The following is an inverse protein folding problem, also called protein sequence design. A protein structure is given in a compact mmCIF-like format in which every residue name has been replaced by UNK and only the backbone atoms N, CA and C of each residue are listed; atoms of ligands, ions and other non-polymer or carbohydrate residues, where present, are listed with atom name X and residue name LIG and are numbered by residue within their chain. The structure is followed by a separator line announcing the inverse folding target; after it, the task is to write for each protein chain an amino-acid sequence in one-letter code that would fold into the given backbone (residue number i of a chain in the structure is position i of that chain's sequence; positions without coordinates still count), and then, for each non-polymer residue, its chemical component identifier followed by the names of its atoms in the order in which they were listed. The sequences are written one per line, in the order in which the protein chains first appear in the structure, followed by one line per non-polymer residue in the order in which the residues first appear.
data_IF_650746662100
#
_entry.id   IF_650746662100
#
_cell.length_a   1.000
_cell.length_b   1.000
_cell.length_c   1.000
_cell.angle_alpha   90.00
_cell.angle_beta   90.00
_cell.angle_gamma   90.00
#
_symmetry.space_group_name_H-M   'P 1'
#
loop_
_entity.id
_entity.type
_entity.pdbx_description
1 polymer ?
#
# COMPACT_ATOMS: atom_id res chain seq x y z
N UNK A 1 -1.01 -15.79 -29.49
CA UNK A 1 -2.13 -15.17 -30.01
C UNK A 1 -2.33 -14.36 -28.23
N UNK A 2 -1.88 -13.18 -28.43
CA UNK A 2 -1.65 -12.20 -27.40
C UNK A 2 -2.94 -12.02 -26.33
N UNK A 3 -2.66 -12.65 -25.21
CA UNK A 3 -3.29 -12.70 -23.60
C UNK A 3 -3.71 -11.03 -23.86
N UNK A 4 -4.65 -10.69 -24.29
CA UNK A 4 -4.95 -9.17 -24.12
C UNK A 4 -5.11 -8.77 -22.32
N UNK A 5 -3.79 -8.75 -21.89
CA UNK A 5 -3.65 -8.10 -20.54
C UNK A 5 -4.80 -7.14 -20.10
N UNK A 6 -6.05 -7.57 -19.01
CA UNK A 6 -6.87 -6.61 -18.77
C UNK A 6 -6.53 -5.36 -17.98
N UNK A 7 -6.49 -4.14 -18.33
CA UNK A 7 -5.70 -3.27 -18.00
C UNK A 7 -6.10 -2.69 -16.56
N UNK A 8 -5.23 -2.73 -15.68
CA UNK A 8 -6.03 -1.86 -14.18
C UNK A 8 -6.75 -0.58 -14.14
N UNK A 9 -8.09 -0.73 -14.09
CA UNK A 9 -9.01 -0.09 -13.52
C UNK A 9 -8.70 1.16 -12.29
N UNK A 10 -8.32 2.62 -12.88
CA UNK A 10 -7.62 3.80 -12.19
C UNK A 10 -9.02 4.57 -11.31
N UNK A 11 -9.44 4.89 -10.54
CA UNK A 11 -10.11 6.35 -9.87
C UNK A 11 -8.68 7.61 -10.06
N UNK A 12 -8.99 8.37 -10.56
CA UNK A 12 -8.27 9.42 -10.41
C UNK A 12 -9.45 10.69 -9.84
N UNK A 13 -8.86 11.05 -8.71
CA UNK A 13 -9.92 12.14 -8.00
C UNK A 13 -8.92 13.19 -7.89
N UNK A 14 -9.00 14.54 -8.43
CA UNK A 14 -8.54 15.64 -8.80
C UNK A 14 -9.30 16.77 -9.49
N UNK A 15 -9.35 17.85 -8.82
CA UNK A 15 -10.44 19.29 -8.71
C UNK A 15 -9.29 20.39 -9.80
N UNK A 16 -7.92 20.15 -10.15
CA UNK A 16 -7.95 21.42 -10.97
C UNK A 16 -7.90 20.34 -12.08
N UNK A 17 -8.45 21.16 -12.86
CA UNK A 17 -8.92 20.96 -14.92
C UNK A 17 -7.42 20.53 -15.24
N UNK A 18 -6.81 21.51 -15.27
CA UNK A 18 -5.40 21.28 -16.67
C UNK A 18 -4.68 20.03 -16.12
N UNK A 19 -4.70 19.38 -14.71
CA UNK A 19 -3.75 18.55 -14.72
C UNK A 19 -4.42 17.23 -14.39
N UNK A 20 -5.63 17.27 -13.83
CA UNK A 20 -6.71 15.89 -14.02
C UNK A 20 -6.59 15.79 -16.08
N UNK A 21 -6.81 16.42 -16.48
CA UNK A 21 -6.74 16.27 -18.11
C UNK A 21 -5.64 15.90 -18.37
N UNK A 22 -4.48 16.01 -18.29
CA UNK A 22 -3.07 15.88 -18.50
C UNK A 22 -2.74 14.21 -18.31
N UNK A 23 -2.76 14.43 -16.80
CA UNK A 23 -2.66 12.99 -16.10
C UNK A 23 -3.73 11.73 -16.86
N UNK A 24 -4.97 12.46 -16.94
CA UNK A 24 -5.99 11.33 -17.40
C UNK A 24 -5.49 11.10 -18.73
N UNK A 25 -5.51 11.80 -19.86
CA UNK A 25 -4.39 11.47 -21.23
C UNK A 25 -3.94 10.37 -21.10
N UNK A 26 -2.30 10.45 -20.21
CA UNK A 26 -1.26 9.88 -20.29
C UNK A 26 -1.29 8.69 -19.76
N UNK A 27 -2.72 8.50 -18.53
CA UNK A 27 -2.83 7.25 -18.36
C UNK A 27 -3.31 6.10 -18.86
N UNK A 28 -4.46 7.09 -20.00
CA UNK A 28 -5.28 6.30 -20.80
C UNK A 28 -3.93 6.21 -21.89
N UNK A 29 -3.11 6.47 -22.63
CA UNK A 29 -2.02 6.68 -23.28
C UNK A 29 -1.58 5.30 -22.92
N UNK A 30 -0.45 5.04 -21.45
CA UNK A 30 -0.43 4.08 -20.73
C UNK A 30 -1.28 2.24 -20.52
N UNK A 31 -2.59 3.45 -21.28
CA UNK A 31 -3.02 1.85 -21.37
C UNK A 31 -3.83 1.86 -20.32
N UNK A 32 -4.10 2.64 -19.56
CA UNK A 32 -5.30 2.29 -18.01
C UNK A 32 -6.59 2.67 -18.56
N UNK A 33 -7.40 1.95 -17.83
CA UNK A 33 -8.96 2.50 -17.66
C UNK A 33 -9.03 3.78 -16.54
N UNK A 34 -9.51 4.99 -16.99
CA UNK A 34 -9.57 5.61 -16.16
C UNK A 34 -10.85 6.38 -15.70
N UNK A 35 -10.99 6.67 -15.00
CA UNK A 35 -12.00 7.37 -14.21
C UNK A 35 -11.71 8.54 -13.16
N UNK A 36 -12.16 9.41 -14.04
CA UNK A 36 -12.18 10.93 -13.25
C UNK A 36 -13.44 11.22 -12.49
N UNK A 37 -12.71 11.81 -11.12
CA UNK A 37 -13.78 12.68 -10.40
C UNK A 37 -13.09 14.04 -10.18
N UNK A 38 -14.14 14.98 -9.94
CA UNK A 38 -13.23 16.54 -9.97
C UNK A 38 -13.28 16.66 -8.53
N UNK A 39 -13.94 16.23 -7.33
CA UNK A 39 -13.80 16.60 -6.12
C UNK A 39 -14.03 14.97 -5.07
N UNK A 40 -13.73 15.12 -3.99
CA UNK A 40 -13.92 14.47 -2.81
C UNK A 40 -15.06 13.57 -2.80
N UNK A 41 -16.16 14.28 -2.90
CA UNK A 41 -17.60 13.81 -2.85
C UNK A 41 -18.17 12.69 -3.65
N UNK A 42 -17.62 13.21 -5.07
CA UNK A 42 -17.92 12.81 -6.03
C UNK A 42 -17.15 11.51 -6.52
N UNK A 43 -15.88 11.52 -5.94
CA UNK A 43 -14.97 10.23 -5.89
C UNK A 43 -15.06 9.45 -5.21
N UNK A 44 -15.97 9.66 -4.01
CA UNK A 44 -15.96 8.72 -2.73
C UNK A 44 -17.50 7.76 -3.70
N UNK A 45 -18.36 8.66 -4.29
CA UNK A 45 -19.60 8.61 -5.19
C UNK A 45 -19.44 7.21 -5.66
N UNK A 46 -18.15 7.95 -7.22
CA UNK A 46 -18.10 6.95 -8.19
C UNK A 46 -17.13 5.47 -7.82
N UNK A 47 -16.37 5.83 -6.58
CA UNK A 47 -16.00 4.67 -6.09
C UNK A 47 -16.78 3.70 -5.48
N UNK A 48 -17.87 3.73 -4.58
CA UNK A 48 -19.10 3.12 -4.64
C UNK A 48 -19.77 2.50 -5.24
N UNK A 49 -19.54 2.30 -6.26
CA UNK A 49 -20.37 1.91 -7.75
C UNK A 49 -19.62 1.23 -8.23
N UNK A 50 -18.13 1.44 -8.20
CA UNK A 50 -17.23 1.31 -8.76
C UNK A 50 -16.28 0.24 -8.61
N UNK A 51 -15.19 -0.44 -9.81
CA UNK A 51 -14.29 -1.65 -8.95
C UNK A 51 -13.26 -0.78 -9.83
N UNK A 52 -12.17 -0.36 -8.57
CA UNK A 52 -10.95 0.14 -9.06
C UNK A 52 -9.27 -0.60 -8.59
N UNK A 53 -8.48 -0.78 -9.43
CA UNK A 53 -7.44 -1.70 -8.95
C UNK A 53 -6.38 -0.61 -7.94
N UNK A 54 -6.68 1.28 -8.40
CA UNK A 54 -6.21 1.95 -7.77
C UNK A 54 -6.49 2.90 -7.76
N UNK A 55 -6.63 3.96 -6.48
CA UNK A 55 -6.94 4.99 -6.32
C UNK A 55 -5.90 6.38 -6.33
N UNK A 56 -5.93 6.89 -7.11
CA UNK A 56 -4.53 8.29 -7.44
C UNK A 56 -5.25 9.54 -6.91
N UNK A 57 -5.36 9.80 -5.74
CA UNK A 57 -6.14 11.31 -4.94
C UNK A 57 -5.11 12.24 -4.46
N UNK A 58 -5.72 13.55 -5.02
CA UNK A 58 -5.33 14.77 -4.41
C UNK A 58 -5.92 15.21 -2.75
N UNK A 59 -4.94 15.54 -2.44
CA UNK A 59 -5.47 15.46 -0.46
C UNK A 59 -5.88 17.29 -0.29
N UNK A 60 -5.52 18.01 -1.50
CA UNK A 60 -5.65 19.32 -1.31
C UNK A 60 -7.14 20.08 -2.38
N UNK A 61 -8.39 19.03 -1.95
CA UNK A 61 -9.39 19.54 -3.13
C UNK A 61 -10.40 20.31 -1.86
N UNK A 62 -10.95 21.03 -2.80
CA UNK A 62 -12.37 21.93 -2.38
C UNK A 62 -13.60 20.57 -1.77
N UNK A 63 -14.75 21.18 -0.75
CA UNK A 63 -15.25 20.19 0.11
C UNK A 63 -15.04 18.98 0.88
N UNK A 64 -14.09 18.42 0.83
CA UNK A 64 -13.83 17.41 0.86
C UNK A 64 -12.49 17.14 1.08
N UNK A 65 -11.39 16.86 1.97
CA UNK A 65 -10.19 16.51 2.57
C UNK A 65 -9.92 15.19 1.60
N UNK A 66 -8.49 15.02 1.28
CA UNK A 66 -8.63 13.95 0.79
C UNK A 66 -8.44 12.48 1.35
N UNK A 67 -7.75 13.26 2.78
CA UNK A 67 -7.61 12.56 4.03
C UNK A 67 -8.59 11.64 4.59
N UNK A 68 -9.77 12.34 4.59
CA UNK A 68 -11.13 12.22 4.59
C UNK A 68 -11.88 10.57 3.33
N UNK A 69 -11.47 11.26 2.56
CA UNK A 69 -11.62 10.60 1.52
C UNK A 69 -10.99 9.21 1.39
N UNK A 70 -9.64 9.01 1.50
CA UNK A 70 -8.95 7.69 2.28
C UNK A 70 -9.37 7.20 3.24
N UNK A 71 -9.71 7.79 4.06
CA UNK A 71 -10.38 7.22 5.16
C UNK A 71 -11.43 6.33 4.98
N UNK A 72 -12.52 7.31 4.28
CA UNK A 72 -13.73 6.29 4.31
C UNK A 72 -13.87 5.12 2.75
N UNK A 73 -12.58 5.64 2.04
CA UNK A 73 -12.59 4.56 0.83
C UNK A 73 -11.65 3.05 1.19
N UNK A 74 -10.78 2.87 2.89
CA UNK A 74 -10.55 2.49 3.43
C UNK A 74 -11.71 0.96 4.57
N UNK A 75 -12.78 2.10 4.63
CA UNK A 75 -13.71 1.25 5.32
C UNK A 75 -14.81 0.78 4.24
N UNK A 76 -14.82 0.73 2.97
CA UNK A 76 -15.28 0.20 1.60
C UNK A 76 -14.34 -0.64 1.31
N UNK A 77 -13.34 -0.89 1.78
CA UNK A 77 -12.06 -1.23 1.03
C UNK A 77 -11.16 -1.55 1.55
N UNK A 78 -10.38 -2.16 2.35
CA UNK A 78 -9.20 -2.07 2.70
C UNK A 78 -7.78 -2.15 2.23
N UNK A 79 -8.11 -3.10 1.01
CA UNK A 79 -6.92 -3.80 0.05
C UNK A 79 -6.51 -3.19 -1.20
N UNK A 80 -7.75 -1.57 -1.66
CA UNK A 80 -7.53 -1.09 -2.98
C UNK A 80 -5.95 0.10 -2.68
N UNK A 81 -5.34 -0.16 -3.45
CA UNK A 81 -4.25 0.57 -3.60
C UNK A 81 -4.72 2.46 -3.49
N UNK A 82 -4.04 3.31 -2.89
CA UNK A 82 -4.37 4.01 -2.87
C UNK A 82 -2.96 5.51 -2.73
N UNK A 83 -2.48 6.60 -3.74
CA UNK A 83 -1.45 7.09 -4.04
C UNK A 83 -2.06 8.52 -3.62
N UNK A 84 -1.63 9.25 -2.97
CA UNK A 84 -1.99 11.03 -2.92
C UNK A 84 -0.82 11.14 -3.39
N UNK A 85 -1.33 12.39 -4.52
CA UNK A 85 -0.89 13.54 -5.55
C UNK A 85 -1.34 14.74 -5.12
N UNK A 86 -0.59 15.46 -4.33
CA UNK A 86 -0.36 16.48 -3.59
C UNK A 86 0.39 17.69 -3.45
N UNK A 87 0.05 19.07 -2.93
CA UNK A 87 1.61 20.03 -3.11
C UNK A 87 1.67 19.99 -1.28
N UNK A 88 1.25 19.18 -0.51
CA UNK A 88 1.60 19.63 0.73
C UNK A 88 2.86 17.81 0.80
N UNK A 89 4.33 18.96 1.12
CA UNK A 89 5.59 18.19 0.64
C UNK A 89 5.63 17.80 3.03
N UNK A 90 4.91 18.53 3.83
CA UNK A 90 5.27 18.93 5.14
C UNK A 90 5.71 17.01 5.84
N UNK A 91 6.35 17.09 6.63
CA UNK A 91 6.72 15.31 7.08
C UNK A 91 5.02 15.08 7.89
N UNK A 92 4.46 16.18 8.45
CA UNK A 92 3.73 15.91 9.11
C UNK A 92 2.33 15.51 8.35
N UNK A 93 1.91 16.06 7.10
CA UNK A 93 1.13 15.50 6.13
C UNK A 93 1.67 14.22 5.52
N UNK A 94 2.60 13.65 5.28
CA UNK A 94 2.79 12.55 4.83
C UNK A 94 2.64 11.64 6.11
N UNK A 95 2.85 12.24 7.30
CA UNK A 95 2.02 10.84 8.32
C UNK A 95 1.18 10.70 8.23
N UNK A 96 0.47 11.49 8.24
CA UNK A 96 -0.90 11.78 8.05
C UNK A 96 -1.42 11.28 6.76
N UNK A 97 -1.04 11.24 6.12
CA UNK A 97 -1.45 10.57 4.63
C UNK A 97 -1.59 8.64 5.17
N UNK A 98 -0.21 8.34 5.70
CA UNK A 98 -0.31 6.92 5.86
C UNK A 98 -1.00 6.58 6.54
N UNK A 99 -1.46 7.70 7.61
CA UNK A 99 -2.73 7.02 8.97
C UNK A 99 -3.96 7.17 8.52
N UNK A 100 -4.23 8.08 7.29
CA UNK A 100 -5.75 7.67 6.55
C UNK A 100 -5.52 6.82 5.39
N UNK A 101 -4.38 5.69 5.26
CA UNK A 101 -4.48 3.99 4.94
C UNK A 101 -3.50 4.39 3.31
N UNK A 102 -3.18 5.65 3.17
CA UNK A 102 -2.73 5.65 1.58
C UNK A 102 -0.86 4.65 1.72
N UNK A 103 -0.79 3.93 0.29
CA UNK A 103 0.18 3.32 0.35
C UNK A 103 1.34 4.00 -0.34
N UNK A 104 1.15 5.28 -1.10
CA UNK A 104 2.34 5.95 -1.62
C UNK A 104 1.70 7.04 -1.33
N UNK A 105 2.74 8.23 -1.28
CA UNK A 105 2.41 9.50 -1.58
C UNK A 105 3.80 10.07 -2.21
N UNK A 106 3.11 11.16 -3.59
CA UNK A 106 3.55 12.06 -4.68
C UNK A 106 3.61 13.31 -4.19
N UNK A 107 4.64 14.30 -4.00
CA UNK A 107 4.44 15.74 -3.93
C UNK A 107 4.72 16.56 -5.16
N UNK A 108 3.44 17.21 -5.81
CA UNK A 108 3.71 18.05 -6.69
C UNK A 108 4.84 19.12 -6.66
N UNK A 109 5.40 19.86 -7.78
CA UNK A 109 5.41 19.19 -9.17
C UNK A 109 6.16 17.45 -9.21
N UNK A 110 5.41 16.40 -9.95
CA UNK A 110 6.53 15.05 -10.19
C UNK A 110 6.47 14.76 -11.88
N UNK A 111 7.21 14.31 -11.99
CA UNK A 111 7.27 13.82 -13.80
C UNK A 111 5.91 12.25 -13.62
N UNK A 112 5.68 12.52 -15.40
CA UNK A 112 4.75 11.39 -15.70
C UNK A 112 5.52 9.71 -15.58
N UNK A 113 6.51 10.15 -15.29
CA UNK A 113 8.03 9.17 -15.53
C UNK A 113 7.95 8.64 -13.88
N UNK A 114 8.17 9.49 -12.61
CA UNK A 114 8.20 8.84 -11.13
C UNK A 114 6.64 8.18 -11.00
N UNK A 115 5.45 9.13 -11.73
CA UNK A 115 4.35 8.41 -11.66
C UNK A 115 4.22 7.33 -11.89
N UNK A 116 4.45 6.84 -13.41
CA UNK A 116 4.45 5.57 -14.13
C UNK A 116 5.44 4.66 -13.34
N UNK A 117 6.46 4.25 -12.60
CA UNK A 117 7.38 3.90 -12.46
C UNK A 117 6.20 3.32 -10.52
N UNK A 118 5.64 4.25 -9.81
CA UNK A 118 4.78 4.23 -8.60
C UNK A 118 3.96 2.88 -8.99
N UNK A 119 3.08 3.50 -9.88
CA UNK A 119 2.03 2.87 -10.55
C UNK A 119 2.48 1.57 -10.59
N UNK A 120 3.28 1.28 -11.20
CA UNK A 120 4.12 -0.21 -12.25
C UNK A 120 4.05 -0.87 -11.19
N UNK A 121 5.12 -0.36 -9.43
CA UNK A 121 5.53 -0.78 -8.70
C UNK A 121 4.20 -1.34 -8.10
N UNK A 122 3.29 -0.71 -7.79
CA UNK A 122 2.33 -0.75 -6.73
C UNK A 122 1.29 -2.02 -7.68
N UNK A 123 0.86 -1.85 -8.64
CA UNK A 123 -0.08 -3.01 -9.29
C UNK A 123 0.68 -4.14 -9.80
N UNK A 124 2.16 -4.42 -10.29
CA UNK A 124 2.55 -5.46 -9.59
C UNK A 124 2.44 -6.32 -8.67
N UNK A 125 2.44 -5.56 -7.57
CA UNK A 125 2.55 -6.04 -6.26
C UNK A 125 0.63 -6.66 -6.23
N UNK A 126 -0.10 -5.76 -6.40
CA UNK A 126 -1.49 -6.28 -6.62
C UNK A 126 -1.86 -7.20 -7.73
N UNK A 127 -1.25 -7.34 -8.72
CA UNK A 127 -1.39 -8.53 -9.83
C UNK A 127 -0.97 -9.80 -9.16
N UNK A 128 0.41 -9.79 -8.45
CA UNK A 128 0.63 -11.30 -7.93
C UNK A 128 -0.45 -11.78 -6.73
N UNK A 129 -1.51 -11.01 -6.41
CA UNK A 129 -2.73 -12.07 -5.55
C UNK A 129 -3.82 -12.34 -6.49
N UNK A 130 -3.72 -12.61 -8.05
CA UNK A 130 -4.33 -13.24 -8.81
C UNK A 130 -3.22 -14.43 -9.18
N UNK A 131 -3.65 -16.20 -9.04
CA UNK A 131 -2.63 -17.11 -9.01
C UNK A 131 -2.52 -17.33 -10.46
N UNK A 132 -1.25 -16.68 -11.56
CA UNK A 132 -1.28 -17.58 -12.63
C UNK A 132 -1.47 -19.03 -12.43
N UNK A 133 -1.42 -19.83 -13.22
CA UNK A 133 -1.61 -21.03 -13.01
C UNK A 133 -0.67 -22.01 -13.69
N UNK A 134 0.46 -21.18 -13.71
CA UNK A 134 2.47 -21.68 -13.70
C UNK A 134 2.79 -20.74 -12.10
N UNK A 135 2.49 -21.68 -11.04
CA UNK A 135 2.97 -22.28 -9.88
C UNK A 135 4.47 -21.29 -9.80
N UNK A 136 4.33 -19.75 -9.39
CA UNK A 136 5.20 -19.81 -8.22
C UNK A 136 5.16 -20.19 -6.96
N UNK A 137 6.10 -21.04 -6.12
CA UNK A 137 5.19 -21.83 -4.87
C UNK A 137 4.52 -20.71 -3.89
N UNK A 138 3.53 -20.97 -3.08
CA UNK A 138 3.03 -20.34 -2.44
C UNK A 138 3.73 -20.42 -1.24
N UNK A 139 3.95 -19.51 -0.93
CA UNK A 139 4.64 -18.92 0.23
C UNK A 139 4.09 -18.30 1.36
N UNK A 140 3.88 -19.33 2.31
CA UNK A 140 3.38 -19.34 3.43
C UNK A 140 4.30 -19.55 4.85
N UNK A 141 4.40 -18.70 5.78
CA UNK A 141 4.93 -18.23 6.94
C UNK A 141 4.11 -18.68 8.19
N UNK A 142 4.87 -19.54 8.88
CA UNK A 142 4.24 -19.85 10.10
C UNK A 142 4.97 -19.61 11.21
N UNK A 143 4.10 -17.96 11.86
CA UNK A 143 4.50 -17.04 12.73
C UNK A 143 3.71 -17.32 14.12
N UNK A 144 4.17 -17.88 15.25
CA UNK A 144 3.75 -18.74 16.11
C UNK A 144 2.00 -19.41 15.65
N UNK A 145 1.36 -18.32 16.42
CA UNK A 145 -0.11 -18.67 16.33
C UNK A 145 -0.97 -18.77 14.92
N UNK A 146 0.09 -17.74 13.53
CA UNK A 146 -0.57 -17.16 12.83
C UNK A 146 0.27 -17.90 11.78
N UNK A 147 -0.66 -18.11 10.43
CA UNK A 147 -0.46 -18.30 9.42
C UNK A 147 -0.48 -16.74 8.60
N UNK A 148 0.60 -17.00 7.66
CA UNK A 148 0.57 -15.46 6.76
C UNK A 148 0.83 -16.15 5.25
N UNK A 149 -0.12 -16.33 4.70
CA UNK A 149 0.30 -16.00 2.71
C UNK A 149 0.49 -15.09 2.36
N UNK A 150 1.90 -14.92 2.07
CA UNK A 150 2.78 -13.75 1.36
C UNK A 150 2.24 -13.55 -0.35
N UNK A 151 1.52 -14.64 -0.50
CA UNK A 151 1.35 -14.84 -1.92
C UNK A 151 0.07 -14.07 -2.41
N UNK A 152 -0.89 -13.81 -1.18
CA UNK A 152 -1.95 -12.79 -1.29
C UNK A 152 -2.26 -11.89 0.16
N UNK A 153 -1.48 -11.83 0.66
CA UNK A 153 -1.12 -10.93 1.99
C UNK A 153 -2.49 -11.33 2.90
N UNK A 154 -2.93 -12.53 2.75
CA UNK A 154 -3.68 -12.87 4.43
C UNK A 154 -3.03 -13.50 5.32
N UNK A 155 -3.41 -12.99 6.47
CA UNK A 155 -2.72 -13.11 7.83
C UNK A 155 -3.92 -13.89 8.86
N UNK A 156 -3.48 -15.44 9.25
CA UNK A 156 -4.79 -15.86 9.43
C UNK A 156 -4.76 -16.85 11.17
N UNK A 157 -5.45 -16.02 12.05
CA UNK A 157 -5.20 -17.07 13.33
C UNK A 157 -6.22 -17.77 13.52
N UNK A 158 -6.61 -19.15 14.05
CA UNK A 158 -7.60 -19.56 14.46
C UNK A 158 -9.00 -19.37 14.15
N UNK A 159 -9.26 -19.71 12.46
CA UNK A 159 -10.25 -19.51 11.98
C UNK A 159 -10.80 -18.17 11.51
N UNK A 160 -9.65 -17.15 12.33
CA UNK A 160 -10.37 -15.32 11.69
C UNK A 160 -9.15 -15.33 10.88
N UNK A 161 -9.11 -14.25 9.81
CA UNK A 161 -8.73 -14.15 8.43
C UNK A 161 -8.24 -12.37 8.41
N UNK A 162 -7.39 -11.64 8.39
CA UNK A 162 -7.12 -10.72 8.17
C UNK A 162 -6.25 -10.44 6.63
N UNK A 163 -7.39 -9.69 5.87
CA UNK A 163 -6.54 -9.14 4.23
C UNK A 163 -5.70 -7.62 4.66
N UNK A 164 -3.96 -7.77 4.13
CA UNK A 164 -3.11 -6.69 4.61
C UNK A 164 -2.90 -5.72 3.25
N UNK A 165 -2.95 -4.50 3.63
CA UNK A 165 -2.35 -4.09 2.18
C UNK A 165 -0.96 -4.85 1.85
N UNK A 166 -0.88 -4.07 0.49
CA UNK A 166 0.22 -4.53 -0.55
C UNK A 166 1.86 -3.91 0.76
N UNK A 167 1.53 -3.26 1.35
CA UNK A 167 2.93 -2.68 1.85
C UNK A 167 3.12 -3.50 3.28
N UNK A 168 1.96 -3.40 4.12
CA UNK A 168 1.86 -4.45 5.21
C UNK A 168 2.10 -5.54 4.90
N UNK A 169 1.62 -6.51 3.84
CA UNK A 169 1.96 -7.59 3.61
C UNK A 169 3.60 -8.10 2.81
N UNK A 170 3.96 -6.84 1.93
CA UNK A 170 5.59 -6.47 1.90
C UNK A 170 6.29 -6.51 2.91
N UNK A 171 6.12 -5.79 3.99
CA UNK A 171 6.37 -5.51 5.21
C UNK A 171 6.77 -6.88 5.98
N UNK A 172 5.67 -7.42 6.68
CA UNK A 172 5.32 -8.48 7.30
C UNK A 172 6.09 -9.78 6.23
N UNK A 173 6.20 -10.03 5.22
CA UNK A 173 6.77 -11.17 4.25
C UNK A 173 8.43 -10.57 4.65
N UNK A 174 8.44 -9.52 4.30
CA UNK A 174 10.52 -9.16 4.93
C UNK A 174 10.96 -9.42 6.41
N UNK A 175 9.93 -9.03 7.09
CA UNK A 175 10.21 -9.77 8.77
C UNK A 175 10.32 -10.90 8.44
N UNK A 176 9.16 -11.91 8.24
CA UNK A 176 9.37 -13.23 7.93
C UNK A 176 10.58 -13.85 7.36
N UNK A 177 10.95 -13.67 6.14
CA UNK A 177 12.32 -14.08 5.56
C UNK A 177 13.64 -13.22 6.71
N UNK A 178 13.59 -12.60 7.76
CA UNK A 178 14.44 -12.25 8.49
C UNK A 178 13.87 -12.79 9.77
N UNK A 179 13.37 -14.03 10.40
CA UNK A 179 13.01 -13.84 11.72
C UNK A 179 13.93 -13.96 12.22
N UNK A 180 13.87 -13.68 13.92
CA UNK A 180 14.69 -13.17 14.76
C UNK A 180 16.18 -12.74 14.61
N UNK A 181 15.76 -12.02 13.19
CA UNK A 181 17.21 -10.77 12.83
C UNK A 181 16.90 -9.68 12.87
N UNK A 182 17.78 -8.66 12.96
CA UNK A 182 17.64 -7.24 12.61
C UNK A 182 17.50 -6.95 11.24
N UNK A 183 16.59 -6.10 11.32
CA UNK A 183 16.17 -5.65 10.01
C UNK A 183 16.46 -4.03 10.18
N UNK A 184 17.31 -3.45 9.19
CA UNK A 184 17.52 -2.02 9.57
C UNK A 184 16.52 -0.94 8.65
N UNK A 185 16.44 -0.15 9.28
CA UNK A 185 15.61 1.26 8.46
C UNK A 185 15.36 1.03 6.88
N UNK A 186 16.50 1.27 6.36
CA UNK A 186 17.22 1.56 5.18
C UNK A 186 16.96 0.48 4.54
N UNK A 187 17.03 -0.58 4.71
CA UNK A 187 17.34 -2.06 3.93
C UNK A 187 15.47 -2.12 3.66
N UNK A 188 14.86 -1.68 4.76
CA UNK A 188 13.49 -2.10 4.45
C UNK A 188 12.83 -0.91 3.80
N UNK A 189 13.38 -0.06 3.75
CA UNK A 189 12.69 1.33 3.01
C UNK A 189 12.93 0.79 1.41
N UNK A 190 14.62 0.30 0.70
CA UNK A 190 14.55 0.49 -0.31
C UNK A 190 14.15 -0.89 -0.66
N UNK A 191 13.81 -1.96 0.13
CA UNK A 191 12.91 -3.47 -0.81
C UNK A 191 11.21 -3.11 -0.70
N UNK A 192 10.88 -2.02 -0.10
CA UNK A 192 9.42 -1.67 -0.12
C UNK A 192 8.79 -0.92 -1.01
N UNK A 193 9.53 0.46 -0.70
CA UNK A 193 9.22 1.43 -1.27
C UNK A 193 10.50 2.06 -2.19
N UNK A 194 11.78 1.43 -2.81
CA UNK A 194 12.16 1.98 -3.64
C UNK A 194 13.29 2.68 -3.45
N UNK A 195 12.91 3.48 -2.09
CA UNK A 195 13.75 4.59 -1.88
C UNK A 195 14.42 4.43 -0.39
N UNK A 196 15.34 5.09 0.46
CA UNK A 196 15.81 5.97 1.55
C UNK A 196 15.15 6.66 2.20
N UNK A 197 14.57 7.47 1.21
CA UNK A 197 14.00 8.95 1.70
C UNK A 197 13.51 8.81 3.81
N UNK A 198 14.39 9.53 3.80
CA UNK A 198 13.83 9.76 5.97
C UNK A 198 12.44 9.76 6.06
N UNK A 199 12.05 10.49 5.37
CA UNK A 199 10.33 11.17 5.64
C UNK A 199 9.52 9.70 5.28
N UNK A 200 9.88 8.96 4.01
CA UNK A 200 8.93 7.63 4.27
C UNK A 200 9.80 6.49 5.44
N UNK A 201 10.60 6.88 5.98
CA UNK A 201 11.19 5.89 7.39
C UNK A 201 10.43 6.44 8.18
N UNK A 202 10.06 7.74 8.43
CA UNK A 202 8.88 7.66 9.80
C UNK A 202 7.41 6.92 9.25
N UNK A 203 7.00 7.35 8.59
CA UNK A 203 5.80 6.32 7.99
C UNK A 203 5.75 5.04 8.12
N UNK A 204 6.77 4.38 8.09
CA UNK A 204 7.29 2.67 7.98
C UNK A 204 6.68 2.66 9.87
N UNK A 205 7.25 3.66 10.68
CA UNK A 205 6.34 3.29 11.85
C UNK A 205 5.13 3.16 12.33
N UNK A 206 3.94 3.62 11.16
CA UNK A 206 2.76 3.33 10.91
C UNK A 206 2.52 1.96 10.56
N UNK A 207 3.14 1.64 9.44
CA UNK A 207 3.00 0.17 9.33
C UNK A 207 3.06 -1.15 10.52
N UNK A 208 4.64 -0.59 10.71
CA UNK A 208 4.83 -1.50 12.51
C UNK A 208 3.79 -1.37 13.25
N UNK A 209 3.17 -0.51 13.23
CA UNK A 209 1.80 -0.38 14.49
C UNK A 209 0.83 -1.14 14.06
N UNK A 210 0.64 -0.97 12.97
CA UNK A 210 -0.52 -1.58 12.40
C UNK A 210 -0.60 -3.54 12.57
N UNK A 211 0.78 -3.70 12.20
CA UNK A 211 1.21 -5.49 12.38
C UNK A 211 1.55 -5.55 13.72
N UNK A 212 1.57 -4.98 14.58
CA UNK A 212 1.81 -5.21 15.73
C UNK A 212 0.24 -5.07 16.29
N UNK A 213 -0.61 -4.50 16.02
CA UNK A 213 -1.72 -5.08 16.57
C UNK A 213 -2.55 -6.00 15.88
N UNK A 214 -2.08 -6.55 14.53
CA UNK A 214 -2.74 -7.89 14.13
C UNK A 214 -2.37 -8.86 14.99
N UNK A 215 -0.55 -8.71 15.09
CA UNK A 215 -0.27 -9.67 15.96
C UNK A 215 -0.30 -9.93 17.41
N UNK A 216 -0.92 -9.14 18.02
CA UNK A 216 -1.46 -9.15 19.59
C UNK A 216 -1.76 -10.43 20.21
N UNK A 217 -2.40 -11.14 19.45
CA UNK A 217 -3.12 -12.18 20.35
C UNK A 217 -1.96 -13.49 20.73
N UNK A 218 -0.84 -13.53 19.89
CA UNK A 218 0.07 -13.95 20.35
C UNK A 218 1.08 -13.55 21.20
N UNK A 219 1.45 -13.62 22.28
CA UNK A 219 2.56 -12.95 23.14
C UNK A 219 4.36 -13.90 22.91
N UNK A 220 4.11 -14.60 22.26
CA UNK A 220 5.47 -15.31 21.11
C UNK A 220 5.85 -14.63 20.39
N UNK A 221 5.29 -13.97 19.50
CA UNK A 221 5.49 -13.13 18.20
C UNK A 221 5.23 -11.48 18.84
N UNK A 222 6.58 -10.83 18.41
CA UNK A 222 6.79 -9.64 18.80
C UNK A 222 7.37 -8.68 18.11
N UNK A 223 7.26 -7.56 17.21
CA UNK A 223 8.15 -6.61 16.60
C UNK A 223 8.67 -5.50 17.35
N UNK A 224 9.98 -6.03 17.66
CA UNK A 224 10.91 -4.77 18.45
C UNK A 224 11.53 -4.00 17.37
N UNK A 225 11.56 -3.17 18.57
CA UNK A 225 12.38 -1.86 17.96
C UNK A 225 13.67 -1.93 18.61
N UNK A 226 14.92 -1.92 17.61
CA UNK A 226 16.32 -1.86 17.96
C UNK A 226 16.40 -0.05 17.84
N UNK A 227 16.95 0.23 18.89
CA UNK A 227 17.09 1.69 18.70
C UNK A 227 17.90 2.59 17.82
N UNK A 228 17.57 3.10 17.16
CA UNK A 228 17.90 3.57 16.04
C UNK A 228 18.39 2.77 14.86
N UNK A 229 18.18 1.57 15.14
CA UNK A 229 18.52 1.20 13.67
C UNK A 229 17.55 0.24 12.87
N UNK A 230 16.54 -0.28 13.19
CA UNK A 230 15.75 -0.69 12.91
C UNK A 230 14.96 -1.55 13.45
N UNK A 231 14.05 -3.05 13.31
CA UNK A 231 13.07 -3.41 13.62
C UNK A 231 13.62 -5.14 13.33
N UNK A 232 13.04 -5.91 14.38
CA UNK A 232 13.50 -7.08 14.56
C UNK A 232 11.66 -8.18 15.06
N UNK A 233 11.45 -9.02 14.08
CA UNK A 233 10.33 -10.04 14.44
C UNK A 233 10.75 -10.88 15.34
N UNK A 234 10.79 -11.49 16.15
CA UNK A 234 10.90 -12.21 17.35
C UNK A 234 9.75 -13.20 17.33
N UNK A 235 10.14 -14.49 16.90
CA UNK A 235 9.31 -15.93 17.41
C UNK A 235 10.04 -16.30 18.49
N UNK A 236 9.25 -16.83 19.96
CA UNK A 236 10.13 -17.80 20.44
C UNK A 236 10.04 -18.97 20.15
N UNK A 237 9.33 -19.75 19.70
CA UNK A 237 8.93 -21.12 19.27
C UNK A 237 9.02 -21.36 17.79
N UNK A 238 10.30 -20.90 17.14
CA UNK A 238 10.44 -21.57 15.90
C UNK A 238 10.76 -23.33 16.04
N UNK A 239 9.73 -23.80 15.51
CA UNK A 239 9.77 -25.51 15.27
C UNK A 239 10.62 -25.44 13.91
N UNK A 240 11.91 -26.10 14.55
CA UNK A 240 13.04 -26.40 14.02
C UNK A 240 12.86 -27.71 12.94
#
# INVERSE_FOLDING_TARGET
MNKIQKKASLLLVEDDPNLSEVLMDYLILQGFRVTLARDGEEGLRVFHHGNFDLVLLDVMMPRRDGFLVAEEIRLLNENVPIIFLTAKSMPEDRIRGFKSGCDDYITKPFSTEELSLRLDAILKRCARIEPEPDVAPIEVFEIGKFRFNATNFKLSNNGSEISLTPKEGALLRLLCLNVNQLITREKALIKIWGTDDYFIGRSMDVFITRLRKYLKDDPEVMITNVHGTGFKLEVKNVLS
#
